data_IF_835555265960
#
_entry.id   IF_835555265960
#
_cell.length_a   1.000
_cell.length_b   1.000
_cell.length_c   1.000
_cell.angle_alpha   90.00
_cell.angle_beta   90.00
_cell.angle_gamma   90.00
#
_symmetry.space_group_name_H-M   'P 1'
#
loop_
_entity.id
_entity.type
_entity.pdbx_description
1 polymer ?
#
# COMPACT_ATOMS: atom_id res chain seq x y z
N UNK A 1 12.86 -0.95 7.56
CA UNK A 1 13.11 -1.95 7.16
C UNK A 1 12.62 -2.28 5.44
N UNK A 2 11.87 -2.70 5.05
CA UNK A 2 10.64 -3.02 4.13
C UNK A 2 11.00 -1.90 2.90
N UNK A 3 10.76 -0.61 3.50
CA UNK A 3 10.45 0.73 2.86
C UNK A 3 11.79 1.04 2.16
N UNK A 4 12.93 0.81 3.09
CA UNK A 4 14.34 1.05 2.61
C UNK A 4 15.25 0.20 1.54
N UNK A 5 14.51 -1.23 1.88
CA UNK A 5 14.71 -2.29 1.00
C UNK A 5 13.94 -2.93 -0.28
N UNK A 6 12.59 -2.95 -0.44
CA UNK A 6 12.31 -2.93 -1.42
C UNK A 6 11.07 -1.53 -1.49
N UNK A 7 11.11 -0.47 -1.30
CA UNK A 7 10.38 0.54 -1.54
C UNK A 7 11.57 1.45 -2.00
N UNK A 8 10.65 2.64 -3.29
CA UNK A 8 11.53 3.80 -3.71
C UNK A 8 10.89 4.77 -3.29
N UNK A 9 11.48 5.74 -2.13
CA UNK A 9 10.63 6.63 -1.75
C UNK A 9 11.03 7.69 -2.84
N UNK A 10 10.34 8.66 -3.11
CA UNK A 10 10.56 9.36 -3.69
C UNK A 10 9.15 10.68 -4.12
N UNK A 11 9.02 12.18 -4.31
CA UNK A 11 8.26 13.00 -4.27
C UNK A 11 7.22 12.56 -5.75
N UNK A 12 8.02 11.54 -7.03
CA UNK A 12 7.53 11.40 -8.40
C UNK A 12 6.56 10.21 -8.16
N UNK A 13 6.91 9.48 -7.05
CA UNK A 13 6.53 8.04 -7.07
C UNK A 13 5.24 7.69 -6.19
N UNK A 14 4.18 6.88 -7.09
CA UNK A 14 2.89 6.63 -6.41
C UNK A 14 2.57 5.13 -6.47
N UNK A 15 1.99 4.43 -5.64
CA UNK A 15 2.13 3.24 -5.50
C UNK A 15 0.31 3.05 -5.20
N UNK A 16 -0.29 1.78 -5.75
CA UNK A 16 -1.77 1.33 -5.23
C UNK A 16 -1.32 0.83 -3.36
N UNK A 17 -2.12 1.55 -2.76
CA UNK A 17 -2.34 0.59 -1.13
C UNK A 17 -2.29 -0.77 -1.15
N UNK A 18 -2.71 -1.82 -2.63
CA UNK A 18 -2.64 -2.64 -2.68
C UNK A 18 -1.63 -3.69 -3.31
N UNK A 19 -0.95 -2.97 -3.65
CA UNK A 19 0.38 -3.35 -4.66
C UNK A 19 1.51 -2.88 -3.27
N UNK A 20 1.77 -2.20 -2.69
CA UNK A 20 2.47 -1.78 -1.35
C UNK A 20 1.81 -2.85 -0.53
N UNK A 21 0.64 -3.71 -0.05
CA UNK A 21 0.96 -4.21 0.77
C UNK A 21 1.13 -6.00 0.30
N UNK A 22 1.12 -6.10 -0.96
CA UNK A 22 1.58 -7.40 -1.71
C UNK A 22 2.55 -7.46 -1.59
N UNK A 23 3.45 -6.56 -2.05
CA UNK A 23 4.84 -6.14 -1.96
C UNK A 23 5.38 -6.23 -0.53
N UNK A 24 4.92 -6.22 0.40
CA UNK A 24 5.35 -6.16 1.71
C UNK A 24 5.01 -7.76 2.16
N UNK A 25 3.80 -8.34 2.06
CA UNK A 25 3.76 -9.53 2.35
C UNK A 25 4.64 -10.62 1.45
N UNK A 26 5.25 -10.61 0.93
CA UNK A 26 6.18 -10.80 -0.69
C UNK A 26 7.72 -10.76 0.09
N UNK A 27 8.28 -9.46 1.30
CA UNK A 27 8.92 -9.07 1.37
C UNK A 27 9.27 -9.96 2.72
N UNK A 28 7.81 -10.05 3.60
CA UNK A 28 7.79 -10.85 4.99
C UNK A 28 8.22 -12.25 4.70
N UNK A 29 7.60 -12.78 3.60
CA UNK A 29 7.28 -13.97 3.60
C UNK A 29 9.47 -14.47 3.26
N UNK A 30 9.83 -13.91 2.26
CA UNK A 30 11.20 -13.82 1.62
C UNK A 30 12.28 -13.68 3.44
N UNK A 31 11.70 -12.87 4.09
CA UNK A 31 12.41 -12.50 5.19
C UNK A 31 12.50 -13.50 6.50
N UNK A 32 11.52 -14.02 6.64
CA UNK A 32 10.98 -14.74 7.74
C UNK A 32 10.44 -13.93 8.71
N UNK A 33 9.61 -12.66 8.41
CA UNK A 33 9.39 -12.13 8.96
C UNK A 33 7.49 -11.84 9.31
N UNK A 34 7.19 -11.59 10.49
CA UNK A 34 5.81 -11.85 10.35
C UNK A 34 4.77 -10.41 9.83
N UNK A 35 4.02 -10.67 9.08
CA UNK A 35 3.43 -9.51 8.16
C UNK A 35 2.30 -8.81 8.86
N UNK A 36 2.77 -7.50 9.05
CA UNK A 36 1.13 -6.23 9.48
C UNK A 36 0.18 -6.68 9.12
N UNK A 37 -0.85 -6.23 9.52
CA UNK A 37 -2.03 -5.88 9.45
C UNK A 37 -2.16 -4.88 8.51
N UNK A 38 -3.04 -5.23 7.60
CA UNK A 38 -3.06 -3.70 6.17
C UNK A 38 -3.53 -2.70 6.96
N UNK A 39 -4.17 -2.34 7.75
CA UNK A 39 -4.84 -1.06 8.65
C UNK A 39 -3.37 -0.59 9.00
N UNK A 40 -2.32 -1.18 10.11
CA UNK A 40 -1.63 -1.16 11.08
C UNK A 40 -0.45 -0.76 10.18
N UNK A 41 -0.10 -1.23 8.85
CA UNK A 41 0.88 -0.78 7.72
C UNK A 41 0.78 0.61 6.84
N UNK A 42 -0.77 0.72 6.88
CA UNK A 42 -1.20 1.98 6.14
C UNK A 42 -1.10 3.01 7.06
N UNK A 43 -1.65 2.55 8.50
CA UNK A 43 -0.83 3.60 9.56
C UNK A 43 0.29 4.31 9.86
N UNK A 44 1.43 3.34 9.48
CA UNK A 44 2.49 3.34 9.29
C UNK A 44 2.83 4.53 8.20
N UNK A 45 2.49 3.86 7.60
CA UNK A 45 2.62 5.13 5.95
C UNK A 45 2.01 6.31 6.75
N UNK A 46 0.72 6.31 6.89
CA UNK A 46 0.37 7.91 7.50
C UNK A 46 1.29 8.86 8.41
N UNK A 47 2.05 7.79 9.52
CA UNK A 47 2.74 8.24 10.56
C UNK A 47 3.90 8.72 9.85
N UNK A 48 4.58 8.25 9.04
CA UNK A 48 5.85 8.64 8.34
C UNK A 48 5.25 9.57 7.12
N UNK A 49 4.63 10.41 7.31
CA UNK A 49 4.14 11.35 6.30
C UNK A 49 3.92 11.43 5.00
N UNK A 50 3.37 10.03 4.63
CA UNK A 50 2.89 9.97 3.31
C UNK A 50 1.21 10.25 3.13
N UNK A 51 1.01 10.92 1.87
CA UNK A 51 -0.53 11.02 1.86
C UNK A 51 -0.93 9.76 0.83
N UNK A 52 -1.98 9.83 1.82
CA UNK A 52 -3.46 8.69 0.71
C UNK A 52 -3.89 9.67 -0.32
N UNK A 53 -4.31 9.44 -1.40
CA UNK A 53 -4.92 10.33 -2.25
C UNK A 53 -5.96 9.29 -3.19
N UNK A 54 -7.34 9.62 -2.80
CA UNK A 54 -8.22 8.80 -3.03
C UNK A 54 -7.95 9.41 -5.02
N UNK A 55 -8.37 8.19 -6.01
CA UNK A 55 -8.41 8.29 -7.24
C UNK A 55 -9.74 7.84 -8.03
N UNK A 56 -10.08 8.43 -9.36
CA UNK A 56 -11.43 7.63 -9.63
C UNK A 56 -11.15 6.50 -9.54
N UNK A 57 -12.68 6.01 -9.72
CA UNK A 57 -13.18 4.56 -9.23
C UNK A 57 -12.62 3.98 -8.02
N UNK A 58 -12.61 4.98 -6.96
CA UNK A 58 -12.68 5.08 -5.38
C UNK A 58 -11.12 4.08 -5.15
N UNK A 59 -10.38 4.11 -5.86
CA UNK A 59 -9.00 3.38 -5.39
C UNK A 59 -8.01 4.33 -4.34
N UNK A 60 -7.48 3.82 -3.83
CA UNK A 60 -6.16 4.18 -2.59
C UNK A 60 -5.18 4.53 -3.18
N UNK A 61 -4.07 5.62 -3.44
CA UNK A 61 -2.98 5.65 -3.59
C UNK A 61 -2.32 6.07 -2.81
N UNK A 62 -0.89 6.10 -2.42
CA UNK A 62 -0.06 6.77 -1.92
C UNK A 62 1.34 7.26 -2.49
N UNK A 63 1.28 8.41 -2.20
CA UNK A 63 1.63 9.60 -2.82
C UNK A 63 3.08 9.85 -1.71
N UNK A 64 4.79 9.51 -2.92
CA UNK A 64 5.91 9.94 -2.35
C UNK A 64 6.44 8.58 -1.67
N UNK A 65 5.60 7.51 -2.37
CA UNK A 65 6.49 6.01 -2.38
C UNK A 65 6.08 5.15 -3.35
N UNK A 66 6.80 4.25 -4.08
CA UNK A 66 6.60 3.72 -4.81
C UNK A 66 7.06 1.93 -5.00
N UNK A 67 7.16 1.35 -5.65
CA UNK A 67 8.01 -0.31 -6.01
C UNK A 67 9.01 -0.34 -7.03
N UNK A 68 9.67 -0.91 -6.46
CA UNK A 68 10.64 -0.77 -7.93
C UNK A 68 10.23 -1.97 -8.88
N UNK A 69 9.42 -2.82 -8.63
CA UNK A 69 9.23 -4.02 -9.56
C UNK A 69 7.52 -3.19 -9.96
N UNK A 70 8.05 -2.10 -11.16
CA UNK A 70 6.78 -1.89 -11.52
C UNK A 70 6.22 -3.27 -12.52
N UNK A 71 5.06 -3.83 -11.66
CA UNK A 71 3.92 -4.03 -11.78
C UNK A 71 2.61 -3.16 -12.88
N UNK A 72 3.07 -2.63 -13.93
CA UNK A 72 2.71 -1.58 -14.69
C UNK A 72 1.04 -2.14 -14.53
N UNK A 73 0.43 -0.88 -13.94
CA UNK A 73 -0.90 -1.08 -13.52
C UNK A 73 -2.09 -0.66 -14.94
N UNK A 74 -2.31 -1.84 -15.11
CA UNK A 74 -3.14 -1.10 -16.74
C UNK A 74 -4.43 -0.60 -15.82
N UNK A 75 -4.36 0.98 -15.98
CA UNK A 75 -5.68 2.00 -15.88
C UNK A 75 -7.03 0.75 -15.84
N UNK A 76 -6.99 0.15 -16.30
CA UNK A 76 -8.16 -0.49 -17.65
C UNK A 76 -8.68 -2.05 -17.26
N UNK A 77 -8.41 -2.39 -16.21
CA UNK A 77 -8.66 -4.03 -16.09
C UNK A 77 -9.63 -4.14 -14.56
N UNK A 78 -11.16 -4.49 -14.71
CA UNK A 78 -12.31 -3.90 -14.48
C UNK A 78 -12.24 -5.07 -13.24
N UNK A 79 -11.79 -6.05 -13.17
CA UNK A 79 -12.16 -7.22 -12.77
C UNK A 79 -10.70 -7.33 -10.67
N UNK A 80 -10.67 -6.41 -11.05
CA UNK A 80 -9.42 -6.20 -9.14
C UNK A 80 -10.55 -5.49 -7.95
N UNK A 81 -11.34 -5.56 -8.28
CA UNK A 81 -13.01 -4.79 -7.35
C UNK A 81 -13.00 -5.48 -6.10
N UNK A 82 -12.45 -6.80 -6.06
CA UNK A 82 -12.96 -7.63 -4.83
C UNK A 82 -11.99 -7.92 -3.81
N UNK A 83 -11.43 -6.98 -3.37
CA UNK A 83 -10.60 -6.74 -2.27
C UNK A 83 -11.33 -5.88 -0.97
N UNK A 84 -12.49 -5.90 -0.80
CA UNK A 84 -13.27 -5.30 0.10
C UNK A 84 -12.32 -5.16 1.79
N UNK A 85 -11.03 -3.94 1.51
CA UNK A 85 -10.81 -3.99 2.96
C UNK A 85 -11.49 -2.81 3.74
N UNK A 86 -12.38 -3.79 4.45
CA UNK A 86 -13.09 -3.35 5.35
C UNK A 86 -12.99 -2.11 6.44
N UNK A 87 -13.94 -1.17 6.30
CA UNK A 87 -13.74 -0.13 7.44
C UNK A 87 -14.31 -0.75 8.50
N UNK A 88 -13.57 -0.79 9.92
CA UNK A 88 -14.31 -0.65 10.98
C UNK A 88 -13.78 -0.08 11.53
N UNK A 89 -14.54 1.04 11.81
CA UNK A 89 -14.52 2.37 13.06
C UNK A 89 -14.15 1.50 14.27
N UNK A 90 -13.39 1.50 15.10
CA UNK A 90 -13.47 1.62 16.47
C UNK A 90 -13.26 2.87 17.07
N UNK A 91 -14.57 2.94 17.50
CA UNK A 91 -14.76 3.82 18.25
C UNK A 91 -13.99 3.92 19.68
N UNK A 92 -13.14 4.64 19.78
CA UNK A 92 -12.91 5.13 21.41
C UNK A 92 -13.83 5.36 22.12
N UNK A 93 -13.61 4.74 23.24
CA UNK A 93 -14.68 4.86 24.65
C UNK A 93 -13.49 5.36 25.61
#
# INVERSE_FOLDING_TARGET
>A
RFINDCCRVSPGETATARDLYIAYLRWCDDNDEQPLRQRDFGMKLSQSGYRRQRRSRGRHWWTGIGLPEQVGHPADNPAADSYDGGTESTSID
#
